data_IF_387605678594
#
_entry.id   IF_387605678594
#
_cell.length_a   1.000
_cell.length_b   1.000
_cell.length_c   1.000
_cell.angle_alpha   90.00
_cell.angle_beta   90.00
_cell.angle_gamma   90.00
#
_symmetry.space_group_name_H-M   'P 1'
#
loop_
_entity.id
_entity.type
_entity.pdbx_description
1 polymer ?
#
# COMPACT_ATOMS: atom_id res chain seq x y z
N UNK A 1 -49.66 23.69 69.67
CA UNK A 1 -50.41 23.51 68.41
C UNK A 1 -49.93 23.72 67.10
N UNK A 2 -49.27 22.78 66.45
CA UNK A 2 -48.90 22.94 65.14
C UNK A 2 -48.53 21.50 64.80
N UNK A 3 -49.39 20.52 64.78
CA UNK A 3 -48.90 19.17 64.40
C UNK A 3 -48.92 19.02 62.88
N UNK A 4 -47.13 18.52 62.67
CA UNK A 4 -46.92 17.96 61.26
C UNK A 4 -46.95 16.65 61.18
N UNK A 5 -47.65 16.06 60.33
CA UNK A 5 -48.19 14.98 60.11
C UNK A 5 -46.66 13.51 59.33
N UNK A 6 -46.60 12.60 59.66
CA UNK A 6 -45.38 11.85 59.59
C UNK A 6 -45.63 12.01 58.01
N UNK A 7 -44.26 11.92 57.16
CA UNK A 7 -44.20 11.93 55.60
C UNK A 7 -44.45 10.46 55.41
N UNK A 8 -46.10 10.36 54.46
CA UNK A 8 -45.73 9.06 54.07
C UNK A 8 -45.11 8.82 52.45
N UNK A 9 -44.06 7.72 52.60
CA UNK A 9 -43.42 8.09 51.20
C UNK A 9 -44.39 7.54 49.76
N UNK A 10 -44.42 8.87 49.58
CA UNK A 10 -45.18 8.62 47.77
C UNK A 10 -44.10 7.51 47.51
N UNK A 11 -44.42 6.29 46.87
CA UNK A 11 -43.98 5.31 46.62
C UNK A 11 -45.08 5.78 45.09
N UNK A 12 -43.88 6.49 43.40
CA UNK A 12 -44.10 6.46 42.22
C UNK A 12 -42.79 6.14 41.72
N UNK A 13 -42.80 5.45 41.68
CA UNK A 13 -41.94 4.60 40.38
C UNK A 13 -42.88 4.78 39.65
N UNK A 14 -42.96 6.17 38.34
CA UNK A 14 -43.49 5.95 36.71
C UNK A 14 -41.99 5.49 36.74
N UNK A 15 -42.30 4.50 35.98
CA UNK A 15 -41.11 4.04 34.83
C UNK A 15 -41.39 5.38 33.96
N UNK A 16 -40.47 6.18 33.80
CA UNK A 16 -40.70 7.24 32.68
C UNK A 16 -39.78 6.30 31.52
N UNK A 17 -41.54 5.68 30.72
CA UNK A 17 -41.28 5.26 29.27
C UNK A 17 -40.94 5.83 28.57
N UNK A 18 -38.77 5.87 28.60
CA UNK A 18 -37.96 6.73 27.42
C UNK A 18 -38.45 6.19 26.37
N UNK A 19 -38.71 7.33 25.35
CA UNK A 19 -39.09 7.48 24.33
C UNK A 19 -38.55 6.44 23.18
N UNK A 20 -36.98 6.51 23.17
CA UNK A 20 -35.49 5.89 22.84
C UNK A 20 -35.16 4.74 23.43
N UNK A 21 -35.91 3.92 22.96
CA UNK A 21 -35.36 2.17 23.59
C UNK A 21 -35.01 1.87 22.31
N UNK A 22 -33.89 0.45 22.44
CA UNK A 22 -33.54 -0.27 21.48
C UNK A 22 -33.89 -1.87 21.96
N UNK A 23 -34.32 -2.34 21.32
CA UNK A 23 -34.61 -3.90 21.44
C UNK A 23 -32.88 -4.90 21.49
N UNK A 24 -32.01 -4.89 22.66
CA UNK A 24 -30.93 -6.19 22.26
C UNK A 24 -31.15 -7.26 23.05
N UNK A 25 -30.98 -8.34 22.25
CA UNK A 25 -31.35 -9.59 22.70
C UNK A 25 -32.51 -9.93 23.27
N UNK A 26 -33.46 -9.37 22.77
CA UNK A 26 -34.73 -9.79 23.35
C UNK A 26 -34.85 -8.41 24.88
N UNK A 27 -34.28 -7.74 25.38
CA UNK A 27 -34.26 -6.93 26.53
C UNK A 27 -34.52 -5.34 25.86
N UNK A 28 -35.68 -4.73 26.15
CA UNK A 28 -35.61 -3.44 25.67
C UNK A 28 -34.31 -2.71 26.52
N UNK A 29 -34.28 -1.65 26.04
CA UNK A 29 -32.94 -0.45 26.46
C UNK A 29 -32.77 0.41 25.95
N UNK A 30 -32.99 1.10 27.76
CA UNK A 30 -33.55 2.70 27.29
C UNK A 30 -31.84 3.28 27.10
N UNK A 31 -32.26 4.77 26.19
CA UNK A 31 -31.06 5.25 25.47
C UNK A 31 -29.75 5.39 26.21
N UNK A 32 -29.76 5.52 27.89
CA UNK A 32 -28.88 5.56 28.78
C UNK A 32 -27.62 4.56 28.80
N UNK A 33 -28.31 3.23 27.84
CA UNK A 33 -27.85 2.08 28.35
C UNK A 33 -27.26 1.67 26.73
N UNK A 34 -27.38 2.67 26.21
CA UNK A 34 -27.25 2.34 24.49
C UNK A 34 -25.77 1.80 24.62
N UNK A 35 -24.84 0.78 23.76
CA UNK A 35 -23.47 0.77 23.36
C UNK A 35 -23.37 2.28 22.65
N UNK A 36 -21.87 2.70 22.82
CA UNK A 36 -21.33 4.05 21.95
C UNK A 36 -21.13 3.44 20.52
N UNK A 37 -21.29 2.58 20.46
CA UNK A 37 -21.44 1.87 19.36
C UNK A 37 -22.13 1.67 18.32
N UNK A 38 -23.62 1.62 18.89
CA UNK A 38 -24.67 1.73 18.39
C UNK A 38 -25.19 3.27 18.63
N UNK A 39 -25.24 4.17 19.53
CA UNK A 39 -24.88 5.86 18.81
C UNK A 39 -24.44 5.89 18.04
N UNK A 40 -22.97 5.63 17.37
CA UNK A 40 -22.24 6.30 16.57
C UNK A 40 -23.10 5.48 15.26
N UNK A 41 -23.67 4.42 15.22
CA UNK A 41 -24.20 3.90 14.30
C UNK A 41 -25.79 4.67 13.60
N UNK A 42 -26.36 4.93 14.87
CA UNK A 42 -27.69 6.06 14.69
C UNK A 42 -27.16 7.11 14.04
N UNK A 43 -26.38 8.07 14.60
CA UNK A 43 -25.88 9.30 14.70
C UNK A 43 -24.72 9.77 13.59
N UNK A 44 -24.20 8.70 12.97
CA UNK A 44 -23.79 8.57 11.81
C UNK A 44 -24.50 8.37 10.41
N UNK A 45 -24.76 9.31 9.58
CA UNK A 45 -25.14 9.18 8.15
C UNK A 45 -23.86 9.15 7.32
N UNK A 46 -23.13 8.71 7.11
CA UNK A 46 -22.23 9.58 5.80
C UNK A 46 -23.04 9.97 4.82
N UNK A 47 -22.37 10.90 4.24
CA UNK A 47 -23.19 11.31 2.85
C UNK A 47 -23.16 9.91 1.94
N UNK A 48 -23.50 10.58 1.18
CA UNK A 48 -23.84 9.19 -0.29
C UNK A 48 -22.75 9.33 -0.74
N UNK A 49 -21.63 8.51 -1.10
CA UNK A 49 -20.36 8.13 -1.84
C UNK A 49 -20.97 9.06 -3.60
N UNK A 50 -20.27 9.99 -3.59
CA UNK A 50 -20.48 10.96 -4.71
C UNK A 50 -18.96 10.33 -5.49
N UNK A 51 -18.26 9.77 -5.10
CA UNK A 51 -17.18 9.40 -6.41
C UNK A 51 -17.15 7.72 -6.00
N UNK A 52 -16.53 7.52 -7.19
CA UNK A 52 -15.99 5.96 -7.57
C UNK A 52 -14.94 5.67 -6.40
N UNK A 53 -14.80 4.69 -6.06
CA UNK A 53 -13.84 4.24 -5.17
C UNK A 53 -12.36 4.15 -5.87
N UNK A 54 -11.57 4.18 -5.50
CA UNK A 54 -10.04 3.91 -6.23
C UNK A 54 -10.18 3.19 -7.09
N UNK A 55 -10.26 2.32 -5.91
CA UNK A 55 -9.73 0.80 -6.45
C UNK A 55 -10.88 -0.03 -7.18
N UNK A 56 -11.77 0.39 -7.59
CA UNK A 56 -13.24 0.21 -8.61
C UNK A 56 -12.71 -0.05 -9.82
N UNK A 57 -12.77 -1.50 -10.23
CA UNK A 57 -12.66 -1.90 -11.98
C UNK A 57 -13.69 -2.54 -12.52
N UNK A 58 -13.87 -2.88 -13.67
CA UNK A 58 -14.72 -4.04 -14.30
C UNK A 58 -14.90 -5.32 -13.36
N UNK A 59 -13.68 -5.40 -12.93
CA UNK A 59 -14.00 -6.93 -12.08
C UNK A 59 -14.56 -6.84 -10.40
N UNK A 60 -13.93 -5.47 -10.53
CA UNK A 60 -14.04 -4.62 -8.62
C UNK A 60 -15.36 -3.95 -8.85
N UNK A 61 -16.51 -4.06 -8.95
CA UNK A 61 -17.95 -3.44 -9.13
C UNK A 61 -18.13 -2.78 -8.22
N UNK A 62 -18.28 -3.68 -7.09
CA UNK A 62 -19.06 -3.85 -6.06
C UNK A 62 -18.55 -2.99 -4.54
N UNK A 63 -18.78 -2.41 -3.87
CA UNK A 63 -18.06 -2.22 -2.13
C UNK A 63 -17.47 -3.66 -1.34
N UNK A 64 -18.24 -4.68 -1.70
CA UNK A 64 -17.59 -5.96 -1.13
C UNK A 64 -16.70 -6.80 -1.96
N UNK A 65 -16.59 -6.51 -3.68
CA UNK A 65 -15.48 -7.56 -3.92
C UNK A 65 -13.86 -6.49 -3.82
N UNK A 66 -14.72 -4.95 -3.88
CA UNK A 66 -13.25 -3.71 -3.28
C UNK A 66 -12.80 -4.75 -2.02
N UNK A 67 -13.39 -4.51 -0.50
CA UNK A 67 -13.18 -5.24 0.71
C UNK A 67 -12.55 -6.16 0.43
N UNK A 68 -12.92 -6.62 -0.39
CA UNK A 68 -12.45 -8.75 -0.14
C UNK A 68 -10.83 -8.47 -0.98
N UNK A 69 -10.74 -7.69 -2.04
CA UNK A 69 -9.38 -6.99 -2.50
C UNK A 69 -8.37 -6.85 -1.75
N UNK A 70 -9.38 -5.63 -0.85
CA UNK A 70 -7.99 -5.13 -0.24
C UNK A 70 -7.73 -5.89 1.07
N UNK A 71 -8.55 -6.85 1.73
CA UNK A 71 -8.35 -7.77 2.78
C UNK A 71 -7.39 -9.09 2.48
N UNK A 72 -8.00 -9.46 1.17
CA UNK A 72 -7.30 -10.60 1.09
C UNK A 72 -5.75 -10.62 0.14
N UNK A 73 -5.66 -9.96 -0.72
CA UNK A 73 -4.45 -9.07 -2.16
C UNK A 73 -3.58 -8.35 -1.39
N UNK A 74 -4.36 -7.06 -1.33
CA UNK A 74 -3.43 -6.02 -1.15
C UNK A 74 -3.12 -6.20 0.26
N UNK A 75 -3.35 -5.74 1.61
CA UNK A 75 -2.82 -5.76 2.81
C UNK A 75 -2.27 -6.95 2.90
N UNK A 76 -2.60 -7.75 2.93
CA UNK A 76 -1.76 -9.38 3.36
C UNK A 76 0.24 -9.15 1.82
N UNK A 77 -0.24 -8.47 1.12
CA UNK A 77 0.84 -8.67 0.22
C UNK A 77 1.66 -7.13 0.52
N UNK A 78 0.92 -5.94 0.77
CA UNK A 78 1.63 -5.14 1.69
C UNK A 78 1.94 -4.91 2.96
N UNK A 79 1.94 -5.72 3.60
CA UNK A 79 2.80 -6.53 5.09
C UNK A 79 3.62 -7.02 4.93
N UNK A 80 4.32 -7.61 3.91
CA UNK A 80 5.37 -8.11 3.32
C UNK A 80 7.11 -7.28 3.27
N UNK A 81 6.62 -6.21 2.48
CA UNK A 81 7.87 -5.04 2.78
C UNK A 81 7.99 -4.16 3.74
N UNK A 82 8.63 -3.06 4.31
CA UNK A 82 8.77 -2.55 5.41
C UNK A 82 7.75 -1.56 5.87
N UNK A 83 7.30 -1.17 6.72
CA UNK A 83 6.08 -0.03 6.58
C UNK A 83 6.03 0.84 6.01
N UNK A 84 7.22 1.77 6.14
CA UNK A 84 7.20 2.88 5.12
C UNK A 84 7.26 2.89 3.78
N UNK A 85 7.99 1.54 2.95
CA UNK A 85 7.77 0.86 1.75
C UNK A 85 6.23 1.10 1.47
N UNK A 86 5.87 0.31 2.15
CA UNK A 86 4.55 -0.31 1.97
C UNK A 86 3.16 0.99 2.17
N UNK A 87 3.20 2.01 2.62
CA UNK A 87 2.90 3.59 2.98
C UNK A 87 2.56 4.01 1.23
N UNK A 88 3.93 4.20 0.95
CA UNK A 88 4.26 4.83 -0.26
C UNK A 88 3.05 3.84 -1.23
N UNK A 89 3.43 2.62 -1.38
CA UNK A 89 2.76 1.94 -2.25
C UNK A 89 0.89 1.90 -1.74
N UNK A 90 0.44 2.08 -0.29
CA UNK A 90 -1.02 2.39 -0.05
C UNK A 90 -1.51 3.69 -0.50
N UNK A 91 -0.83 4.34 -0.82
CA UNK A 91 -1.39 5.73 -0.99
C UNK A 91 -1.18 6.18 -2.58
N UNK A 92 -0.48 5.50 -3.39
CA UNK A 92 -0.57 5.27 -4.56
C UNK A 92 -2.07 4.65 -5.00
N UNK A 93 -2.24 3.50 -4.39
CA UNK A 93 -3.50 2.71 -4.19
C UNK A 93 -4.88 3.64 -4.28
N UNK A 94 -4.85 4.43 -3.03
CA UNK A 94 -5.92 5.30 -2.68
C UNK A 94 -6.01 6.28 -3.67
N UNK A 95 -5.08 6.79 -4.49
CA UNK A 95 -4.40 8.33 -4.88
C UNK A 95 -4.59 9.40 -4.08
N UNK A 96 -3.62 9.21 -3.07
CA UNK A 96 -3.71 9.77 -2.06
C UNK A 96 -2.33 10.65 -1.94
N UNK A 97 -1.30 10.35 -2.83
CA UNK A 97 0.25 11.24 -3.25
C UNK A 97 -0.29 12.56 -3.56
N UNK A 98 0.71 13.27 -2.42
CA UNK A 98 0.56 14.85 -3.27
C UNK A 98 1.56 15.20 -4.32
N UNK A 99 0.73 14.39 -5.17
CA UNK A 99 1.93 15.18 -7.02
C UNK A 99 1.62 16.33 -6.95
N UNK A 100 1.90 17.04 -7.66
CA UNK A 100 1.53 18.77 -8.70
C UNK A 100 0.29 18.47 -9.34
N UNK A 101 -0.07 17.78 -9.73
CA UNK A 101 -1.49 17.25 -10.66
C UNK A 101 -2.86 18.23 -9.42
N UNK A 102 -2.59 17.62 -8.20
CA UNK A 102 -3.15 18.06 -7.24
C UNK A 102 -3.14 19.65 -6.65
N UNK A 103 -2.54 20.38 -7.06
CA UNK A 103 -2.47 21.97 -6.75
C UNK A 103 -2.93 22.88 -7.56
N UNK A 104 -3.77 22.37 -8.32
CA UNK A 104 -4.36 22.90 -9.93
C UNK A 104 -4.57 24.73 -9.51
N UNK A 105 -5.32 24.73 -8.22
CA UNK A 105 -6.14 25.99 -7.94
C UNK A 105 -4.86 27.19 -7.68
N UNK A 106 -3.46 26.60 -7.13
CA UNK A 106 -2.67 27.37 -7.56
C UNK A 106 -2.06 28.00 -8.55
N UNK A 107 -2.47 27.66 -9.63
CA UNK A 107 -1.80 27.94 -10.66
C UNK A 107 -2.22 29.55 -11.54
N UNK A 108 -2.64 30.15 -10.66
CA UNK A 108 -2.90 31.87 -10.83
C UNK A 108 -1.67 32.35 -10.36
N UNK A 109 -1.15 31.65 -9.04
CA UNK A 109 0.13 32.30 -8.49
C UNK A 109 1.60 31.55 -8.71
N UNK A 110 1.31 30.15 -9.27
CA UNK A 110 2.23 29.73 -10.20
C UNK A 110 2.12 28.78 -11.31
N UNK A 111 2.20 29.41 -12.27
CA UNK A 111 1.66 29.02 -13.64
C UNK A 111 2.17 27.39 -13.96
N UNK A 112 4.00 27.55 -13.47
CA UNK A 112 4.14 25.88 -13.49
C UNK A 112 4.00 24.99 -12.60
N UNK A 113 3.19 24.96 -11.29
CA UNK A 113 2.95 24.54 -10.31
C UNK A 113 2.94 22.95 -10.59
N UNK A 114 1.87 22.82 -11.84
CA UNK A 114 1.53 21.75 -12.07
C UNK A 114 2.66 20.83 -12.58
N UNK A 115 3.52 21.37 -13.07
CA UNK A 115 4.84 20.71 -13.49
C UNK A 115 5.61 19.43 -13.11
N UNK A 116 6.07 18.89 -13.73
CA UNK A 116 7.24 17.82 -13.05
C UNK A 116 7.84 18.15 -12.12
N UNK A 117 8.32 17.62 -11.23
CA UNK A 117 8.96 18.05 -9.93
C UNK A 117 10.50 17.78 -10.71
N UNK A 118 11.25 17.48 -11.51
CA UNK A 118 12.15 16.86 -11.97
C UNK A 118 12.94 18.09 -13.05
N UNK A 119 14.26 18.61 -12.86
CA UNK A 119 14.44 19.90 -13.73
C UNK A 119 14.04 19.27 -15.38
N UNK A 120 13.66 20.18 -15.83
CA UNK A 120 13.47 20.38 -17.24
C UNK A 120 12.46 19.30 -18.26
N UNK A 121 11.62 18.45 -17.11
CA UNK A 121 10.38 18.30 -16.76
C UNK A 121 9.14 18.93 -16.67
N UNK A 122 8.88 19.10 -17.94
CA UNK A 122 7.57 20.18 -18.66
C UNK A 122 6.31 19.58 -18.60
N UNK A 123 5.83 18.00 -18.37
CA UNK A 123 4.86 17.10 -18.16
C UNK A 123 4.15 17.52 -16.67
N UNK A 124 2.98 17.54 -17.24
CA UNK A 124 1.65 17.65 -15.76
C UNK A 124 2.02 15.95 -14.72
N UNK A 125 2.72 16.58 -13.05
CA UNK A 125 3.07 15.78 -12.27
C UNK A 125 1.89 14.60 -11.85
N UNK A 126 1.65 14.03 -12.57
CA UNK A 126 0.64 12.63 -11.88
C UNK A 126 1.45 11.98 -11.25
N UNK A 127 0.65 10.90 -10.29
CA UNK A 127 1.44 9.48 -9.66
C UNK A 127 2.40 8.70 -11.10
N UNK A 128 1.84 8.37 -11.90
CA UNK A 128 2.06 7.94 -13.15
C UNK A 128 3.39 8.39 -13.56
N UNK A 129 3.39 9.63 -14.12
CA UNK A 129 4.77 10.50 -14.57
C UNK A 129 5.76 10.39 -13.72
N UNK A 130 5.71 10.53 -12.28
CA UNK A 130 6.83 11.23 -11.42
C UNK A 130 7.53 9.67 -11.17
N UNK A 131 6.61 8.85 -10.47
CA UNK A 131 6.99 7.35 -9.99
C UNK A 131 7.15 6.46 -11.50
N UNK A 132 7.21 6.18 -12.48
CA UNK A 132 7.13 5.52 -13.43
C UNK A 132 7.36 6.00 -15.12
N UNK A 133 6.82 7.00 -16.06
CA UNK A 133 6.68 7.21 -17.41
C UNK A 133 7.94 8.25 -17.08
N UNK A 134 8.47 8.82 -16.05
CA UNK A 134 9.35 10.10 -16.43
C UNK A 134 10.42 9.88 -16.79
N UNK A 135 11.32 10.29 -18.12
CA UNK A 135 12.75 9.85 -18.33
C UNK A 135 13.83 9.69 -17.36
N UNK A 136 13.61 10.26 -16.49
CA UNK A 136 14.79 10.13 -15.26
C UNK A 136 14.31 9.03 -14.25
N UNK A 137 13.57 7.88 -14.36
CA UNK A 137 12.82 7.10 -13.48
C UNK A 137 12.59 6.16 -14.27
N UNK A 138 11.94 6.15 -15.48
CA UNK A 138 11.71 4.80 -16.54
C UNK A 138 12.27 4.03 -16.52
N UNK A 139 13.83 4.35 -16.92
CA UNK A 139 14.98 3.63 -16.92
C UNK A 139 15.65 2.78 -15.95
N UNK A 140 14.92 2.90 -14.78
CA UNK A 140 15.02 2.06 -13.41
C UNK A 140 13.82 1.26 -13.26
N UNK A 141 13.06 1.66 -14.05
CA UNK A 141 12.09 0.12 -14.38
C UNK A 141 12.51 -0.58 -15.34
N UNK A 142 12.91 0.03 -16.64
CA UNK A 142 13.24 -1.02 -17.44
C UNK A 142 14.02 -1.67 -16.90
N UNK A 143 15.04 -1.80 -16.84
CA UNK A 143 16.02 -2.71 -16.04
C UNK A 143 16.03 -4.11 -15.44
N UNK A 144 15.17 -3.17 -13.80
CA UNK A 144 14.07 -4.70 -13.43
C UNK A 144 13.26 -4.84 -14.13
N UNK A 145 13.26 -4.67 -15.18
CA UNK A 145 12.05 -5.38 -16.05
C UNK A 145 12.59 -6.25 -16.97
N UNK A 146 13.72 -5.72 -17.74
CA UNK A 146 14.81 -6.67 -18.32
C UNK A 146 14.88 -7.81 -17.53
N UNK A 147 15.68 -8.07 -16.31
CA UNK A 147 15.77 -9.26 -15.56
C UNK A 147 14.82 -10.21 -15.16
N UNK A 148 13.68 -9.31 -15.23
CA UNK A 148 12.27 -9.80 -14.80
C UNK A 148 11.78 -10.77 -15.88
N UNK A 149 11.89 -10.40 -17.12
CA UNK A 149 11.33 -10.98 -18.59
C UNK A 149 11.55 -12.59 -18.25
N UNK A 150 12.35 -12.84 -17.89
CA UNK A 150 12.55 -14.83 -17.51
C UNK A 150 11.25 -15.41 -17.00
N UNK A 151 10.88 -14.64 -16.01
CA UNK A 151 9.32 -14.98 -15.29
C UNK A 151 8.41 -14.24 -15.99
N UNK A 152 7.92 -13.46 -17.16
CA UNK A 152 7.11 -13.06 -18.05
C UNK A 152 6.53 -11.88 -17.09
N UNK A 153 6.45 -11.61 -16.16
CA UNK A 153 6.58 -10.26 -15.08
C UNK A 153 6.47 -9.10 -15.51
N UNK A 154 5.15 -8.06 -15.41
CA UNK A 154 5.21 -6.69 -16.29
C UNK A 154 5.12 -6.37 -14.69
N UNK A 155 6.47 -4.82 -15.43
CA UNK A 155 6.44 -3.76 -14.43
C UNK A 155 5.44 -2.70 -14.82
N UNK A 156 4.82 -3.23 -15.87
CA UNK A 156 3.74 -1.52 -16.13
C UNK A 156 2.86 -0.99 -14.73
N UNK A 157 2.56 0.08 -15.30
CA UNK A 157 1.95 0.73 -14.04
C UNK A 157 0.52 0.20 -13.41
N UNK A 158 -0.13 -0.30 -14.82
CA UNK A 158 -1.51 -0.95 -14.78
C UNK A 158 -0.98 -1.93 -13.31
N UNK A 159 0.06 -3.13 -13.61
CA UNK A 159 -0.27 -3.57 -12.53
C UNK A 159 0.44 -3.62 -11.21
N UNK A 160 0.92 -2.22 -11.09
CA UNK A 160 1.50 -1.43 -10.16
C UNK A 160 0.38 -1.08 -9.49
N UNK A 161 -0.28 -0.64 -10.30
CA UNK A 161 -1.59 0.22 -9.58
C UNK A 161 -2.95 -0.77 -9.17
N UNK A 162 -2.88 -2.36 -10.15
CA UNK A 162 -3.89 -3.38 -9.94
C UNK A 162 -3.09 -4.04 -9.73
N UNK A 163 -3.13 -5.19 -8.43
CA UNK A 163 -2.84 -6.10 -8.19
C UNK A 163 -3.32 -7.63 -9.30
N UNK A 164 -4.41 -7.76 -8.92
CA UNK A 164 -4.98 -8.45 -10.26
C UNK A 164 -4.97 -8.71 -11.47
N UNK A 165 -3.97 -7.49 -12.44
CA UNK A 165 -3.49 -8.00 -13.58
C UNK A 165 -2.43 -8.33 -13.27
N UNK A 166 -1.02 -8.86 -12.29
CA UNK A 166 -0.38 -9.85 -12.04
C UNK A 166 -0.24 -11.10 -12.61
N UNK A 167 0.63 -11.33 -13.69
CA UNK A 167 0.74 -12.64 -14.46
C UNK A 167 2.00 -13.04 -14.34
N UNK A 168 2.50 -13.82 -14.40
CA UNK A 168 3.51 -15.19 -14.85
C UNK A 168 3.35 -15.77 -16.27
N UNK A 169 4.75 -16.10 -16.79
CA UNK A 169 4.36 -16.79 -17.98
C UNK A 169 4.05 -18.49 -17.82
N UNK A 170 3.18 -19.25 -18.70
CA UNK A 170 2.57 -20.17 -18.02
C UNK A 170 3.26 -21.43 -16.86
N UNK A 171 4.85 -21.31 -17.74
CA UNK A 171 5.96 -22.72 -17.17
C UNK A 171 6.41 -21.76 -15.12
N UNK A 172 5.69 -20.93 -15.22
CA UNK A 172 6.29 -20.27 -13.75
C UNK A 172 4.62 -20.46 -12.72
N UNK A 173 3.47 -20.76 -13.46
CA UNK A 173 2.46 -20.63 -12.92
C UNK A 173 2.15 -21.46 -11.11
N UNK A 174 3.29 -22.62 -11.25
CA UNK A 174 3.13 -23.02 -9.80
C UNK A 174 4.02 -22.46 -8.74
N UNK A 175 5.03 -21.27 -9.24
CA UNK A 175 5.63 -20.65 -8.77
C UNK A 175 4.96 -19.15 -8.65
N UNK A 176 3.81 -18.92 -8.56
CA UNK A 176 3.31 -17.40 -8.81
C UNK A 176 3.05 -16.79 -7.26
N UNK A 177 3.05 -17.31 -6.60
CA UNK A 177 2.55 -17.20 -4.83
C UNK A 177 4.15 -16.41 -4.85
N UNK A 178 5.32 -17.46 -5.15
CA UNK A 178 6.58 -16.53 -4.83
C UNK A 178 7.06 -15.58 -5.07
N UNK A 179 6.72 -15.79 -6.69
CA UNK A 179 7.20 -14.83 -7.54
C UNK A 179 6.42 -13.22 -6.94
N UNK A 180 5.25 -13.50 -7.01
CA UNK A 180 4.82 -12.47 -6.86
C UNK A 180 4.86 -11.15 -5.33
N UNK A 181 5.22 -12.14 -4.41
CA UNK A 181 6.30 -12.01 -2.95
C UNK A 181 7.66 -10.76 -3.31
N UNK A 182 8.23 -11.69 -3.88
CA UNK A 182 9.33 -11.42 -4.64
C UNK A 182 9.27 -9.72 -5.17
N UNK A 183 8.25 -9.90 -6.03
CA UNK A 183 8.09 -8.54 -7.08
C UNK A 183 7.70 -7.54 -6.28
N UNK A 184 6.32 -7.79 -5.55
CA UNK A 184 6.22 -6.54 -3.65
C UNK A 184 6.94 -5.89 -3.45
N UNK A 185 8.01 -6.84 -3.11
CA UNK A 185 9.55 -6.29 -2.00
C UNK A 185 10.22 -5.54 -3.23
N UNK A 186 10.22 -6.06 -4.08
CA UNK A 186 11.18 -4.83 -4.98
C UNK A 186 10.58 -3.62 -5.36
N UNK A 187 9.38 -3.59 -6.07
CA UNK A 187 8.48 -2.36 -6.59
C UNK A 187 7.88 -1.79 -5.28
N UNK A 188 7.91 -2.31 -3.74
CA UNK A 188 7.49 -1.35 -2.88
C UNK A 188 8.76 -0.91 -2.42
N UNK A 189 9.59 -1.06 -2.49
CA UNK A 189 11.44 -0.64 -2.09
C UNK A 189 11.81 0.78 -3.04
N UNK A 190 11.30 0.37 -4.22
CA UNK A 190 11.72 1.34 -5.48
C UNK A 190 10.39 2.49 -5.50
N UNK A 191 9.32 2.07 -5.40
CA UNK A 191 8.69 3.24 -5.09
C UNK A 191 8.75 4.21 -4.10
N UNK A 192 9.13 3.66 -3.06
CA UNK A 192 9.60 4.79 -1.79
C UNK A 192 10.67 5.38 -2.14
N UNK A 193 11.98 4.81 -2.74
CA UNK A 193 13.01 5.51 -3.12
C UNK A 193 13.31 6.61 -4.20
N UNK A 194 12.01 6.16 -5.01
CA UNK A 194 11.35 7.30 -6.19
C UNK A 194 10.80 8.63 -5.95
N UNK A 195 9.69 8.01 -5.07
CA UNK A 195 9.30 8.96 -4.03
C UNK A 195 10.31 10.14 -3.03
N UNK A 196 11.02 9.54 -2.68
CA UNK A 196 12.02 10.09 -1.82
C UNK A 196 13.01 11.18 -2.75
N UNK A 197 13.37 10.63 -3.61
CA UNK A 197 13.81 11.16 -4.91
C UNK A 197 13.33 12.39 -5.63
N UNK A 198 12.03 12.71 -5.49
CA UNK A 198 10.75 13.11 -6.46
C UNK A 198 11.15 14.08 -5.08
N UNK A 199 10.50 14.12 -4.13
CA UNK A 199 10.41 15.04 -2.84
C UNK A 199 11.77 15.86 -2.68
N UNK A 200 12.82 14.75 -2.36
CA UNK A 200 14.54 15.85 -2.95
C UNK A 200 14.53 17.13 -3.73
N UNK A 201 14.15 15.94 -4.92
CA UNK A 201 14.46 17.33 -6.35
C UNK A 201 13.88 18.45 -6.45
N UNK A 202 11.81 18.14 -5.58
CA UNK A 202 10.84 19.38 -5.21
C UNK A 202 11.11 20.06 -4.22
N UNK A 203 11.56 19.82 -3.08
CA UNK A 203 11.82 20.59 -2.15
C UNK A 203 13.05 20.71 -1.40
N UNK A 204 14.43 20.60 -1.69
CA UNK A 204 15.76 20.47 -1.60
C UNK A 204 16.68 20.96 -2.58
N UNK A 205 16.00 20.53 -3.85
CA UNK A 205 16.66 21.06 -5.02
C UNK A 205 17.76 20.42 -5.42
N UNK A 206 17.82 19.33 -4.71
CA UNK A 206 18.39 17.95 -5.27
C UNK A 206 18.62 16.94 -6.52
N UNK A 207 19.60 17.06 -7.55
CA UNK A 207 19.66 16.27 -8.28
C UNK A 207 18.43 15.40 -8.70
N UNK A 208 18.46 15.05 -10.21
CA UNK A 208 17.42 13.81 -10.72
C UNK A 208 18.06 12.79 -10.22
N UNK A 209 17.20 11.29 -9.85
CA UNK A 209 17.73 10.07 -9.59
C UNK A 209 19.16 10.13 -10.82
N UNK A 210 20.49 9.53 -9.84
CA UNK A 210 21.80 9.13 -10.75
C UNK A 210 21.11 7.08 -10.60
N UNK A 211 20.74 7.11 -12.47
CA UNK A 211 20.26 5.90 -12.48
C UNK A 211 21.38 4.28 -11.66
N UNK A 212 22.46 4.94 -12.02
CA UNK A 212 23.13 3.70 -11.70
C UNK A 212 22.95 3.33 -10.08
N UNK A 213 23.30 4.74 -8.94
CA UNK A 213 23.22 4.40 -8.59
C UNK A 213 21.55 3.98 -7.15
N UNK A 214 20.21 4.22 -7.98
CA UNK A 214 19.13 3.85 -8.21
C UNK A 214 19.15 2.34 -7.94
N UNK A 215 19.58 1.97 -9.19
CA UNK A 215 19.42 0.75 -9.32
C UNK A 215 20.42 -0.21 -8.18
N UNK A 216 21.35 -0.13 -7.86
CA UNK A 216 22.35 -0.53 -6.64
C UNK A 216 21.45 -0.76 -5.52
N UNK A 217 21.20 0.91 -5.18
CA UNK A 217 20.58 1.22 -4.02
C UNK A 217 19.25 0.26 -4.05
N UNK A 218 18.25 0.18 -5.10
CA UNK A 218 17.09 -1.04 -4.92
C UNK A 218 17.63 -2.32 -4.41
N UNK A 219 17.98 -2.64 -5.49
CA UNK A 219 19.04 -4.13 -4.97
C UNK A 219 19.35 -4.35 -3.97
N UNK A 220 20.03 -3.28 -3.04
CA UNK A 220 20.18 -3.43 -1.20
C UNK A 220 19.33 -3.48 -0.81
N UNK A 221 18.22 -2.51 -1.20
CA UNK A 221 17.30 -2.72 -0.13
C UNK A 221 16.38 -3.74 -0.39
N UNK A 222 16.39 -4.28 -1.91
CA UNK A 222 15.69 -5.80 -1.74
C UNK A 222 15.89 -6.96 -1.10
N UNK A 223 17.37 -7.26 -1.59
CA UNK A 223 18.21 -8.14 -0.97
C UNK A 223 18.02 -8.03 0.74
N UNK A 224 17.81 -6.68 1.73
CA UNK A 224 17.31 -6.73 3.07
C UNK A 224 16.12 -7.10 3.19
N UNK A 225 15.10 -6.56 2.39
CA UNK A 225 13.39 -7.35 2.65
C UNK A 225 14.07 -9.11 2.25
N UNK A 226 13.81 -9.59 1.28
CA UNK A 226 14.33 -11.10 0.99
C UNK A 226 14.42 -11.90 2.07
N UNK A 227 15.67 -11.23 2.75
CA UNK A 227 16.76 -11.75 3.80
C UNK A 227 15.47 -11.59 5.36
N UNK A 228 14.84 -10.17 5.22
CA UNK A 228 13.95 -10.54 6.32
C UNK A 228 12.51 -11.55 6.13
N UNK A 229 12.02 -11.61 5.12
CA UNK A 229 11.25 -12.90 4.47
C UNK A 229 12.22 -14.08 4.76
N UNK A 230 12.96 -14.41 4.27
CA UNK A 230 13.54 -15.78 4.67
C UNK A 230 13.42 -15.74 5.98
N UNK A 231 13.99 -15.31 6.78
CA UNK A 231 13.85 -15.00 8.48
C UNK A 231 12.58 -15.39 9.04
N UNK A 232 11.80 -14.72 8.33
CA UNK A 232 10.17 -15.10 8.95
C UNK A 232 10.32 -16.76 9.95
N UNK A 233 10.06 -16.61 10.89
CA UNK A 233 9.47 -18.22 11.65
C UNK A 233 8.74 -18.56 10.68
N UNK A 234 7.55 -18.05 10.13
CA UNK A 234 6.34 -18.75 9.32
C UNK A 234 6.83 -19.12 7.99
N UNK A 235 7.81 -18.65 7.26
CA UNK A 235 8.36 -19.21 6.43
C UNK A 235 8.64 -20.48 5.99
N UNK A 236 8.24 -21.29 5.55
CA UNK A 236 8.68 -22.80 5.32
C UNK A 236 9.70 -23.05 4.63
N UNK A 237 10.71 -24.46 4.74
CA UNK A 237 11.80 -24.24 4.50
C UNK A 237 11.82 -24.64 2.53
N UNK A 238 10.64 -25.57 2.07
CA UNK A 238 9.95 -25.34 0.46
C UNK A 238 9.93 -23.91 -0.03
N UNK A 239 9.07 -22.91 0.75
CA UNK A 239 9.15 -21.68 0.28
C UNK A 239 10.52 -21.31 0.53
N UNK A 240 11.51 -21.38 1.32
CA UNK A 240 13.27 -20.79 1.51
C UNK A 240 14.40 -21.40 0.30
N UNK A 241 13.50 -22.61 -0.30
CA UNK A 241 14.07 -23.31 -1.57
C UNK A 241 13.55 -22.44 -2.91
N UNK A 242 12.47 -22.26 -2.63
CA UNK A 242 11.85 -21.67 -4.27
C UNK A 242 12.61 -20.47 -4.13
N UNK A 243 12.13 -19.45 -3.09
CA UNK A 243 13.06 -17.86 -2.93
C UNK A 243 14.46 -18.17 -3.59
N UNK A 244 15.51 -18.97 -3.02
CA UNK A 244 16.76 -19.46 -4.00
C UNK A 244 16.77 -20.08 -4.74
N UNK A 245 16.04 -20.82 -5.30
CA UNK A 245 15.82 -21.16 -6.73
C UNK A 245 15.53 -20.06 -7.89
N UNK A 246 14.55 -19.38 -7.59
CA UNK A 246 14.19 -17.97 -7.82
C UNK A 246 14.88 -16.72 -8.25
N UNK A 247 15.55 -16.47 -7.03
CA UNK A 247 16.67 -15.37 -7.20
C UNK A 247 18.19 -16.33 -7.72
N UNK A 248 18.41 -17.27 -7.42
CA UNK A 248 19.52 -18.28 -9.11
C UNK A 248 19.13 -17.63 -10.41
N UNK A 249 18.01 -18.25 -10.97
CA UNK A 249 17.42 -17.85 -12.07
C UNK A 249 17.33 -16.01 -12.39
N UNK A 250 17.40 -15.49 -11.29
CA UNK A 250 17.31 -13.58 -11.83
C UNK A 250 19.00 -13.42 -11.57
N UNK A 251 19.49 -14.20 -11.17
CA UNK A 251 20.92 -13.84 -10.99
C UNK A 251 21.20 -14.21 -12.63
N UNK A 252 21.05 -14.99 -13.13
CA UNK A 252 21.90 -15.39 -14.15
C UNK A 252 21.91 -14.43 -15.40
N UNK A 253 20.61 -13.27 -15.11
CA UNK A 253 20.96 -11.83 -16.12
C UNK A 253 21.34 -11.26 -15.86
N UNK A 254 22.41 -10.03 -16.90
CA UNK A 254 23.13 -9.36 -17.04
C UNK A 254 23.32 -8.30 -16.15
N UNK A 255 21.65 -7.65 -15.93
CA UNK A 255 21.91 -7.17 -15.72
C UNK A 255 21.92 -6.68 -13.48
N UNK A 256 21.81 -8.07 -12.92
CA UNK A 256 21.63 -8.99 -12.21
C UNK A 256 23.01 -9.22 -12.08
N UNK A 257 23.37 -9.99 -12.39
CA UNK A 257 24.52 -11.17 -12.13
C UNK A 257 25.94 -10.25 -11.18
N UNK A 258 26.20 -9.02 -11.63
CA UNK A 258 27.08 -8.30 -11.35
C UNK A 258 26.81 -7.82 -9.54
N UNK A 259 25.59 -7.64 -9.25
CA UNK A 259 25.12 -7.58 -7.72
C UNK A 259 25.88 -8.77 -7.26
N UNK A 260 25.20 -10.07 -7.62
CA UNK A 260 26.08 -11.22 -7.12
C UNK A 260 27.09 -11.51 -6.66
N UNK A 261 28.26 -10.90 -7.79
CA UNK A 261 30.07 -10.51 -8.02
C UNK A 261 30.26 -10.06 -6.59
N UNK A 262 29.48 -8.01 -6.71
CA UNK A 262 29.88 -7.53 -5.46
C UNK A 262 29.50 -7.78 -4.25
N UNK A 263 28.47 -8.26 -4.22
CA UNK A 263 27.58 -8.44 -3.08
C UNK A 263 27.12 -10.32 -2.94
N UNK A 264 27.67 -11.31 -2.33
CA UNK A 264 27.82 -12.67 -2.24
C UNK A 264 26.83 -13.13 -1.65
N UNK A 265 27.25 -12.04 -0.44
CA UNK A 265 26.05 -12.88 1.19
C UNK A 265 24.86 -11.90 1.14
N UNK A 266 24.32 -10.85 -0.27
CA UNK A 266 23.36 -10.47 0.03
C UNK A 266 21.95 -11.15 -0.12
N UNK A 267 21.69 -12.31 -0.27
CA UNK A 267 20.60 -13.27 -0.36
C UNK A 267 20.93 -14.49 0.30
N UNK A 268 21.78 -14.56 1.50
CA UNK A 268 22.27 -15.43 2.23
C UNK A 268 21.94 -15.08 3.46
N UNK A 269 20.67 -15.78 4.68
CA UNK A 269 20.78 -16.17 5.81
C UNK A 269 22.35 -15.96 6.13
N UNK A 270 22.67 -15.45 7.30
CA UNK A 270 24.40 -16.11 7.86
C UNK A 270 23.75 -17.51 8.88
N UNK A 271 24.25 -18.13 8.58
CA UNK A 271 24.35 -19.40 9.68
C UNK A 271 24.94 -19.34 10.73
N UNK A 272 23.85 -18.71 12.18
CA UNK A 272 25.02 -18.11 13.80
C UNK A 272 25.59 -19.81 13.55
N UNK A 273 26.78 -19.76 13.51
CA UNK A 273 28.10 -20.30 14.24
C UNK A 273 28.42 -20.06 15.68
#
# INVERSE_FOLDING_TARGET
SLNIPPNDPISVSVEVQCPMTQMVKGQQLPFSRWSRKHIKAICFHPPPLTKRHPMQTVTRDTHAKIKTYINKTLKPLLSLPAPIQADVWWRIQFRMLPVSYKFVFMQNTNPRVLECSYPECVAVETMKHVLYECRFVNPVWRWHQGAWRVFGVSFAWTTIENLDEFQVAPQWSSHLSIICRLWVLLVAGLLRDLWIHRNKSKFENKPVPYIKAVTEVSMVSWSANVRRWIRDPTTTEDDKNMIQYLLQTLQTHENYAWFWLKYPRAFTIPTCS
#
